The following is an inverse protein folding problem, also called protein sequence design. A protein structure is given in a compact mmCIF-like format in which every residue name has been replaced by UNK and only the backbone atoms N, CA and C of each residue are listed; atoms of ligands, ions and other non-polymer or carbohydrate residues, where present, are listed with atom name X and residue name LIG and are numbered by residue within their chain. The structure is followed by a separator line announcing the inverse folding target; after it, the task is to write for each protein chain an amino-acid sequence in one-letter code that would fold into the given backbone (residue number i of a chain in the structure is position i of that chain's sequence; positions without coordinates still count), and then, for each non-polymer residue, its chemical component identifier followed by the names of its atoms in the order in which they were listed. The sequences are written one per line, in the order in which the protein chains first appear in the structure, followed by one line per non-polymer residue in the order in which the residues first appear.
data_IF_735172608575
#
_entry.id   IF_735172608575
#
_cell.length_a   1.000
_cell.length_b   1.000
_cell.length_c   1.000
_cell.angle_alpha   90.00
_cell.angle_beta   90.00
_cell.angle_gamma   90.00
#
_symmetry.space_group_name_H-M   'P 1'
#
loop_
_entity.id
_entity.type
_entity.pdbx_description
1 polymer ?
#
# COMPACT_ATOMS: atom_id res chain seq x y z
N UNK A 1 -10.03 15.56 -3.58
CA UNK A 1 -9.44 14.52 -3.24
C UNK A 1 -8.45 14.53 -4.24
N UNK A 2 -6.61 14.27 -3.83
CA UNK A 2 -5.70 14.31 -4.77
C UNK A 2 -5.73 12.59 -5.09
N UNK A 3 -5.82 12.47 -6.33
CA UNK A 3 -5.65 11.44 -6.89
C UNK A 3 -3.88 11.03 -6.59
N UNK A 4 -3.71 9.65 -6.14
CA UNK A 4 -2.73 9.34 -5.99
C UNK A 4 -1.90 9.26 -7.30
N UNK A 5 -1.18 10.35 -7.70
CA UNK A 5 -0.21 10.39 -8.93
C UNK A 5 0.92 9.09 -9.16
N UNK A 6 0.36 8.28 -10.24
CA UNK A 6 1.01 7.24 -10.79
C UNK A 6 2.40 6.85 -11.50
N UNK A 7 2.90 6.99 -11.01
CA UNK A 7 4.27 6.61 -12.11
C UNK A 7 4.64 5.14 -12.73
N UNK A 8 4.19 5.19 -14.16
CA UNK A 8 4.32 3.86 -14.71
C UNK A 8 5.37 3.87 -15.43
N UNK A 9 6.33 2.95 -15.08
CA UNK A 9 7.72 2.41 -15.90
C UNK A 9 7.75 1.99 -17.35
N UNK A 10 8.21 2.18 -18.20
CA UNK A 10 7.33 1.71 -19.50
C UNK A 10 8.88 1.38 -19.77
N UNK A 11 9.45 -0.02 -20.28
CA UNK A 11 10.80 -0.10 -21.18
C UNK A 11 10.18 0.70 -22.57
N UNK A 12 11.22 0.86 -23.05
CA UNK A 12 11.19 1.79 -24.49
C UNK A 12 13.00 0.96 -25.30
N UNK A 13 13.26 0.18 -25.49
CA UNK A 13 14.51 -0.52 -25.81
C UNK A 13 15.74 -0.59 -24.69
N UNK A 14 16.78 0.22 -24.67
CA UNK A 14 17.26 0.66 -23.76
C UNK A 14 16.82 1.40 -22.72
N UNK A 15 15.69 2.07 -22.84
CA UNK A 15 15.72 3.38 -22.13
C UNK A 15 14.58 2.63 -21.63
N UNK A 16 14.10 3.52 -19.92
CA UNK A 16 12.88 3.26 -18.99
C UNK A 16 11.76 4.55 -19.78
N UNK A 17 10.94 5.01 -20.04
CA UNK A 17 9.92 6.02 -20.15
C UNK A 17 8.78 5.97 -19.21
N UNK A 18 9.41 7.15 -18.21
CA UNK A 18 8.01 7.13 -16.81
C UNK A 18 6.90 8.03 -17.72
N UNK A 19 5.85 7.10 -17.22
CA UNK A 19 4.66 7.58 -17.80
C UNK A 19 3.82 7.98 -16.15
N UNK A 20 3.07 9.15 -16.15
CA UNK A 20 2.30 9.62 -15.59
C UNK A 20 0.70 9.76 -15.66
N UNK A 21 -0.12 8.59 -15.11
CA UNK A 21 -1.69 8.63 -15.57
C UNK A 21 -2.07 9.82 -14.62
N UNK A 22 -2.83 10.76 -14.68
CA UNK A 22 -3.78 11.73 -15.00
C UNK A 22 -5.03 11.91 -15.62
N UNK A 23 -6.14 11.97 -14.79
CA UNK A 23 -7.48 12.26 -15.76
C UNK A 23 -7.89 10.89 -16.62
N UNK A 24 -7.06 9.67 -16.98
CA UNK A 24 -7.05 8.43 -17.93
C UNK A 24 -6.83 9.29 -19.08
N UNK A 25 -5.33 10.00 -19.03
CA UNK A 25 -4.82 10.73 -20.00
C UNK A 25 -3.13 10.54 -20.16
N UNK A 26 -2.84 9.82 -20.47
CA UNK A 26 -0.81 9.36 -20.00
C UNK A 26 -0.04 10.71 -20.55
N UNK A 27 0.74 10.90 -19.71
CA UNK A 27 1.56 12.38 -19.65
C UNK A 27 3.27 11.16 -19.59
N UNK A 28 3.98 11.74 -20.04
CA UNK A 28 5.25 11.24 -20.18
C UNK A 28 6.04 12.79 -19.62
N UNK A 29 6.99 11.84 -18.00
CA UNK A 29 7.90 12.93 -17.70
C UNK A 29 9.40 13.26 -18.45
N UNK A 30 9.26 14.22 -18.95
CA UNK A 30 9.92 14.56 -20.15
C UNK A 30 11.61 15.03 -19.79
N UNK A 31 11.90 15.17 -18.59
CA UNK A 31 13.31 15.38 -18.00
C UNK A 31 14.10 14.41 -18.17
N UNK A 32 13.90 12.92 -17.81
CA UNK A 32 14.83 11.48 -18.02
C UNK A 32 14.37 11.92 -19.57
N UNK A 33 13.94 11.53 -20.27
CA UNK A 33 13.71 11.28 -21.94
C UNK A 33 14.83 12.36 -22.39
N UNK A 34 14.27 13.66 -21.87
CA UNK A 34 15.68 14.36 -22.56
C UNK A 34 16.87 13.87 -22.39
N UNK A 35 17.19 13.82 -20.83
CA UNK A 35 18.34 13.32 -20.57
C UNK A 35 19.09 12.32 -21.12
N UNK A 36 18.05 11.33 -21.73
CA UNK A 36 18.59 9.98 -21.59
C UNK A 36 19.14 10.10 -23.67
N UNK A 37 18.26 11.11 -24.11
CA UNK A 37 18.79 11.52 -25.50
C UNK A 37 19.99 11.97 -25.79
N UNK A 38 21.07 12.55 -24.43
CA UNK A 38 21.54 13.26 -24.31
C UNK A 38 21.78 14.78 -24.59
N UNK A 39 20.21 15.20 -24.32
CA UNK A 39 20.11 16.79 -24.53
C UNK A 39 20.10 17.32 -23.72
N UNK A 40 20.30 19.01 -23.67
CA UNK A 40 19.78 20.16 -22.63
C UNK A 40 18.74 19.83 -22.20
N UNK A 41 18.05 19.78 -20.76
CA UNK A 41 17.18 19.96 -20.12
C UNK A 41 16.32 21.37 -19.94
N UNK A 42 17.45 22.31 -19.55
CA UNK A 42 16.90 23.34 -19.69
C UNK A 42 16.66 23.90 -20.65
N UNK A 43 17.33 23.85 -21.55
CA UNK A 43 17.15 24.78 -23.30
C UNK A 43 16.17 23.75 -23.54
N UNK A 44 15.23 22.25 -23.68
CA UNK A 44 14.39 22.00 -24.20
C UNK A 44 13.25 22.31 -22.95
N UNK A 45 13.21 22.42 -21.99
CA UNK A 45 12.17 22.64 -20.94
C UNK A 45 11.66 24.62 -21.63
N UNK A 46 12.49 25.27 -21.76
CA UNK A 46 11.86 26.39 -22.34
C UNK A 46 11.67 26.02 -23.69
N UNK A 47 12.24 25.37 -24.60
CA UNK A 47 11.07 25.41 -26.43
C UNK A 47 10.28 24.88 -25.74
N UNK A 48 9.61 24.09 -24.53
CA UNK A 48 8.54 23.42 -24.75
C UNK A 48 7.52 24.44 -23.86
N UNK A 49 8.23 24.97 -23.13
CA UNK A 49 7.12 26.27 -22.32
C UNK A 49 7.09 27.24 -23.16
N UNK A 50 7.34 27.73 -24.16
CA UNK A 50 7.85 29.08 -25.38
C UNK A 50 6.53 28.56 -26.04
N UNK A 51 6.28 26.80 -26.28
CA UNK A 51 5.30 26.85 -27.62
C UNK A 51 4.11 26.26 -26.59
N UNK A 52 3.36 26.49 -25.56
CA UNK A 52 2.40 25.78 -24.78
C UNK A 52 1.14 25.20 -24.87
N UNK A 53 0.87 26.40 -26.32
CA UNK A 53 -0.82 25.92 -27.31
C UNK A 53 -0.25 24.69 -27.58
N UNK A 54 1.11 24.32 -28.67
CA UNK A 54 1.26 23.23 -28.88
C UNK A 54 1.81 21.74 -28.33
N UNK A 55 2.21 21.91 -27.37
CA UNK A 55 2.85 20.78 -26.59
C UNK A 55 1.32 20.43 -25.38
N UNK A 56 1.28 21.48 -24.95
CA UNK A 56 0.06 20.94 -23.29
C UNK A 56 0.79 20.81 -22.45
N UNK A 57 2.23 21.39 -22.28
CA UNK A 57 2.78 20.82 -21.24
C UNK A 57 2.23 21.24 -19.69
N UNK A 58 2.23 19.93 -18.70
CA UNK A 58 1.53 20.72 -17.55
C UNK A 58 2.65 20.20 -16.38
N UNK A 59 3.02 20.87 -14.96
CA UNK A 59 3.48 20.91 -14.09
C UNK A 59 2.74 19.43 -12.76
N UNK A 60 3.35 18.30 -12.84
CA UNK A 60 2.75 17.50 -12.51
C UNK A 60 3.28 16.98 -11.03
N UNK A 61 2.87 17.28 -10.16
CA UNK A 61 3.75 16.66 -8.15
C UNK A 61 3.58 15.31 -7.88
N UNK A 62 4.86 14.55 -8.23
CA UNK A 62 4.95 13.66 -7.97
C UNK A 62 5.77 13.37 -6.64
N UNK A 63 5.36 11.87 -6.01
CA UNK A 63 6.09 11.91 -5.07
C UNK A 63 7.24 11.41 -5.40
N UNK A 64 8.51 11.65 -4.43
CA UNK A 64 9.99 11.35 -4.11
C UNK A 64 10.45 10.61 -2.40
N UNK A 65 11.52 10.04 -2.60
CA UNK A 65 11.93 9.80 -1.18
C UNK A 65 12.45 11.34 -0.91
N UNK A 66 12.57 12.13 -1.39
CA UNK A 66 12.93 13.75 -0.87
C UNK A 66 11.65 14.40 -0.73
N UNK A 67 10.08 13.99 -0.51
CA UNK A 67 9.30 14.72 -0.93
C UNK A 67 8.72 14.89 -2.02
N UNK A 68 8.05 15.81 -1.88
CA UNK A 68 6.76 15.91 -3.36
C UNK A 68 8.05 16.48 -4.04
N UNK A 69 8.17 16.08 -5.96
CA UNK A 69 8.92 16.65 -6.39
C UNK A 69 8.03 17.63 -7.36
N UNK A 70 8.31 18.66 -8.31
CA UNK A 70 7.34 18.71 -9.49
C UNK A 70 8.44 18.10 -10.50
N UNK A 71 7.15 17.70 -11.95
CA UNK A 71 7.78 16.95 -12.84
C UNK A 71 6.90 17.68 -14.22
N UNK A 72 7.88 17.91 -15.28
CA UNK A 72 7.42 18.71 -16.38
C UNK A 72 7.11 17.94 -17.27
N UNK A 73 5.57 17.52 -17.50
CA UNK A 73 4.88 16.46 -18.39
C UNK A 73 4.54 16.61 -19.59
N UNK A 74 4.62 16.32 -20.38
CA UNK A 74 3.94 16.12 -22.15
C UNK A 74 2.99 14.82 -22.07
N UNK A 75 1.77 15.53 -22.87
CA UNK A 75 1.03 14.33 -23.22
C UNK A 75 1.43 13.47 -24.07
N UNK A 76 1.41 11.86 -23.85
CA UNK A 76 1.59 10.53 -24.70
C UNK A 76 1.84 10.94 -25.98
N UNK A 77 0.68 11.19 -26.56
CA UNK A 77 0.25 11.80 -27.89
C UNK A 77 1.23 12.91 -28.51
N UNK A 78 1.89 13.67 -27.35
CA UNK A 78 2.62 14.72 -28.64
C UNK A 78 4.01 14.18 -28.38
N UNK A 79 4.84 13.21 -28.03
CA UNK A 79 6.08 12.86 -27.99
C UNK A 79 6.47 12.26 -29.00
N UNK A 80 5.79 11.94 -30.29
CA UNK A 80 6.28 11.45 -31.49
C UNK A 80 6.73 12.74 -32.16
N UNK A 81 5.39 14.02 -31.78
CA UNK A 81 6.13 15.00 -32.87
C UNK A 81 7.13 15.93 -32.04
N UNK A 82 7.58 15.96 -30.62
CA UNK A 82 8.45 16.32 -30.16
C UNK A 82 9.92 15.40 -30.22
N UNK A 83 10.05 14.16 -30.76
CA UNK A 83 11.33 13.37 -31.37
C UNK A 83 11.59 13.88 -32.50
N UNK A 84 10.42 13.94 -32.96
CA UNK A 84 10.44 14.78 -34.97
C UNK A 84 11.82 15.70 -34.70
N UNK A 85 11.47 16.60 -33.68
CA UNK A 85 12.23 18.49 -33.75
C UNK A 85 13.55 18.00 -33.37
N UNK A 86 13.87 16.82 -33.14
CA UNK A 86 15.49 16.72 -32.64
C UNK A 86 16.03 16.26 -34.46
N UNK A 87 17.47 16.96 -34.40
CA UNK A 87 18.43 16.79 -35.47
C UNK A 87 19.20 15.93 -34.96
N UNK A 88 19.55 15.07 -35.45
CA UNK A 88 20.78 13.60 -35.22
C UNK A 88 21.99 14.39 -35.08
N UNK A 89 21.94 15.30 -36.23
CA UNK A 89 23.40 15.94 -35.92
C UNK A 89 23.62 16.48 -35.14
N UNK A 90 22.71 17.07 -34.26
CA UNK A 90 22.95 18.10 -32.98
C UNK A 90 23.36 17.57 -31.80
N UNK A 91 23.39 16.29 -32.14
CA UNK A 91 23.48 15.45 -30.63
C UNK A 91 24.79 14.47 -30.72
N UNK A 92 25.15 14.31 -29.37
CA UNK A 92 26.36 13.39 -29.58
C UNK A 92 26.29 11.97 -30.41
N UNK A 93 27.55 11.63 -31.18
CA UNK A 93 27.46 10.83 -32.31
C UNK A 93 27.18 9.29 -31.61
N UNK A 94 27.08 8.82 -30.39
CA UNK A 94 27.03 7.68 -29.84
C UNK A 94 25.29 7.99 -30.00
N UNK A 95 24.46 8.49 -29.73
CA UNK A 95 23.31 8.58 -29.88
C UNK A 95 22.52 8.47 -30.89
N UNK A 96 23.26 8.96 -31.72
CA UNK A 96 22.42 9.48 -33.13
C UNK A 96 21.66 8.12 -33.66
N UNK A 97 22.22 6.93 -33.96
CA UNK A 97 21.48 5.62 -33.95
C UNK A 97 20.10 5.19 -32.84
N UNK A 98 20.24 5.81 -31.64
CA UNK A 98 19.50 5.52 -30.98
C UNK A 98 18.16 6.73 -31.39
N UNK A 99 18.40 8.32 -32.04
CA UNK A 99 17.12 8.96 -32.03
C UNK A 99 16.46 8.49 -33.55
N UNK A 100 17.47 8.03 -34.45
CA UNK A 100 16.56 7.80 -35.86
C UNK A 100 15.98 6.19 -35.63
N UNK A 101 16.53 5.37 -34.99
CA UNK A 101 15.62 4.47 -34.68
C UNK A 101 14.69 4.73 -33.81
N UNK A 102 14.64 5.91 -32.72
CA UNK A 102 13.26 6.27 -32.34
C UNK A 102 12.10 7.41 -33.29
N UNK A 103 12.82 7.83 -34.30
CA UNK A 103 12.00 8.42 -35.03
C UNK A 103 11.64 7.89 -36.34
N UNK A 104 12.03 6.28 -36.54
CA UNK A 104 11.50 5.54 -37.70
C UNK A 104 10.41 4.95 -37.02
N UNK A 105 10.65 4.59 -35.79
CA UNK A 105 9.09 3.68 -35.58
C UNK A 105 8.08 4.85 -35.03
N UNK A 106 8.13 5.69 -34.80
CA UNK A 106 6.88 6.63 -34.98
C UNK A 106 6.90 6.81 -36.44
N UNK A 107 7.30 6.61 -37.33
CA UNK A 107 7.19 6.77 -39.12
C UNK A 107 6.21 5.48 -39.21
N UNK A 108 7.22 4.23 -38.84
CA UNK A 108 6.38 2.53 -39.14
C UNK A 108 5.31 2.63 -38.52
N UNK A 109 4.95 3.30 -37.12
CA UNK A 109 3.95 3.16 -36.38
C UNK A 109 2.21 4.37 -37.11
N UNK A 110 2.74 5.19 -37.79
CA UNK A 110 1.90 6.08 -38.13
C UNK A 110 1.72 5.20 -39.92
N UNK A 111 2.69 4.77 -40.82
CA UNK A 111 2.15 4.25 -41.86
C UNK A 111 1.62 3.03 -41.25
N UNK A 112 1.78 2.11 -40.75
CA UNK A 112 1.06 0.44 -40.47
C UNK A 112 -0.51 1.15 -39.61
N UNK A 113 -0.77 1.91 -39.24
CA UNK A 113 -1.90 2.53 -38.73
C UNK A 113 -2.51 2.91 -40.21
N UNK A 114 -2.49 3.48 -41.65
CA UNK A 114 -2.58 3.70 -42.42
C UNK A 114 -2.88 2.99 -43.47
N UNK A 115 -1.13 1.85 -43.46
CA UNK A 115 -1.52 0.67 -44.55
C UNK A 115 -2.54 -0.49 -43.89
N UNK A 116 -2.14 -0.62 -42.95
CA UNK A 116 -3.50 -1.83 -42.04
C UNK A 116 -4.39 -1.79 -41.20
N UNK A 117 -4.51 -0.70 -41.12
CA UNK A 117 -5.83 -0.22 -40.16
C UNK A 117 -5.67 -0.14 -39.17
N UNK A 118 -4.03 -0.25 -38.17
CA UNK A 118 -3.91 -0.51 -36.88
C UNK A 118 -2.22 -0.41 -36.54
N UNK A 119 -1.77 0.28 -35.66
CA UNK A 119 -0.31 0.11 -35.31
C UNK A 119 -0.38 -0.49 -33.84
N UNK A 120 0.43 -1.87 -33.94
CA UNK A 120 0.69 -2.14 -32.80
C UNK A 120 2.30 -2.30 -32.43
N UNK A 121 2.89 -2.34 -31.21
CA UNK A 121 3.80 -2.33 -30.83
C UNK A 121 3.74 -4.04 -30.15
N UNK A 122 5.10 -5.04 -31.14
CA UNK A 122 4.90 -6.33 -30.49
C UNK A 122 5.16 -6.76 -29.22
N UNK A 123 4.67 -7.80 -28.37
CA UNK A 123 5.41 -7.60 -26.87
C UNK A 123 5.19 -6.43 -26.13
N UNK A 124 4.43 -5.88 -26.44
CA UNK A 124 4.23 -4.59 -25.40
C UNK A 124 2.74 -4.43 -24.64
N UNK A 125 2.45 -4.49 -23.63
CA UNK A 125 1.37 -4.18 -23.26
C UNK A 125 1.04 -2.70 -23.64
N UNK A 126 -0.51 -2.70 -23.76
CA UNK A 126 -1.39 -1.57 -24.09
C UNK A 126 -0.88 -0.25 -22.55
N UNK A 127 -0.68 0.69 -22.73
CA UNK A 127 -0.09 1.86 -21.45
C UNK A 127 -1.79 1.70 -20.60
N UNK A 128 -3.06 2.03 -21.39
CA UNK A 128 -4.16 2.32 -20.51
C UNK A 128 -4.27 0.56 -19.60
N UNK A 129 -4.03 -0.57 -19.87
CA UNK A 129 -3.64 -1.87 -19.32
C UNK A 129 -2.61 -1.83 -18.13
N UNK A 130 -1.79 -0.96 -18.30
CA UNK A 130 -0.64 -1.11 -17.52
C UNK A 130 -0.88 0.17 -16.50
N UNK A 131 -1.86 1.03 -16.89
CA UNK A 131 -2.21 2.21 -15.61
C UNK A 131 -3.27 1.52 -14.83
N UNK A 132 -4.12 0.61 -15.40
CA UNK A 132 -5.61 -0.11 -14.61
C UNK A 132 -4.90 -0.67 -13.56
N UNK A 133 -3.66 -1.63 -14.30
CA UNK A 133 -2.94 -2.54 -13.11
C UNK A 133 -2.43 -2.06 -12.39
N UNK A 134 -1.40 -0.51 -12.39
CA UNK A 134 -0.96 -0.18 -11.59
C UNK A 134 -2.06 0.57 -10.53
N UNK A 135 -3.31 0.51 -10.86
CA UNK A 135 -3.88 1.02 -10.00
C UNK A 135 -4.71 0.14 -9.17
N UNK A 136 -5.13 -0.94 -9.49
CA UNK A 136 -5.35 -2.16 -9.19
C UNK A 136 -4.44 -2.11 -8.14
N UNK A 137 -3.74 -2.81 -8.02
CA UNK A 137 -2.04 -2.58 -7.59
C UNK A 137 -1.88 -2.18 -6.11
N UNK A 138 -1.97 -0.60 -6.15
CA UNK A 138 -2.14 0.38 -5.28
C UNK A 138 -3.70 0.29 -4.33
N UNK A 139 -4.26 -0.45 -4.75
CA UNK A 139 -5.68 -0.55 -3.99
C UNK A 139 -6.04 -1.89 -3.39
N UNK A 140 -5.48 -2.99 -3.75
CA UNK A 140 -4.93 -4.11 -3.19
C UNK A 140 -4.29 -3.95 -2.05
N UNK A 141 -3.05 -3.15 -2.26
CA UNK A 141 -2.49 -2.63 -1.55
C UNK A 141 -2.75 -1.52 -0.21
N UNK A 142 -3.91 -0.58 -0.54
CA UNK A 142 -4.73 0.31 0.66
C UNK A 142 -5.67 -0.74 1.32
N UNK A 143 -5.94 -1.97 0.43
CA UNK A 143 -7.16 -2.91 0.95
C UNK A 143 -6.52 -3.32 1.88
N UNK A 144 -5.38 -4.12 1.84
CA UNK A 144 -4.37 -5.16 2.68
C UNK A 144 -4.01 -3.99 4.30
N UNK A 145 -4.10 -2.90 4.37
CA UNK A 145 -3.38 -1.53 5.09
C UNK A 145 -4.49 -1.92 6.38
N UNK A 146 -6.21 -1.75 5.41
CA UNK A 146 -7.18 -1.48 6.49
C UNK A 146 -7.82 -3.20 6.75
N UNK A 147 -7.48 -4.34 5.94
CA UNK A 147 -7.95 -5.86 5.89
C UNK A 147 -7.25 -6.47 7.54
N UNK A 148 -7.90 -7.08 8.24
CA UNK A 148 -7.27 -7.58 9.85
C UNK A 148 -7.40 -9.00 9.57
N UNK A 149 -8.41 -9.42 8.68
CA UNK A 149 -8.55 -10.81 9.24
C UNK A 149 -7.62 -11.68 8.06
N UNK A 150 -7.28 -12.92 8.83
CA UNK A 150 -6.35 -12.96 8.16
C UNK A 150 -6.40 -13.99 6.88
N UNK A 151 -7.22 -14.83 6.87
CA UNK A 151 -7.54 -15.53 5.75
C UNK A 151 -7.90 -13.99 4.31
N UNK A 152 -8.76 -13.60 4.72
CA UNK A 152 -8.80 -12.26 3.79
C UNK A 152 -7.75 -11.39 3.41
N UNK A 153 -6.58 -11.30 4.31
CA UNK A 153 -5.66 -10.60 3.94
C UNK A 153 -4.55 -11.82 3.12
N UNK A 154 -4.47 -12.82 3.32
CA UNK A 154 -3.95 -13.67 1.83
C UNK A 154 -4.15 -13.91 0.84
N UNK A 155 -5.67 -13.63 0.53
CA UNK A 155 -6.13 -13.98 -0.44
C UNK A 155 -6.09 -12.46 -1.23
N UNK A 156 -6.10 -11.08 -0.64
CA UNK A 156 -6.01 -10.16 -1.15
C UNK A 156 -4.30 -9.99 -1.90
N UNK A 157 -3.24 -10.38 -0.60
CA UNK A 157 -1.80 -10.71 -0.94
C UNK A 157 -1.69 -11.21 -2.19
N UNK A 158 -2.06 -12.12 -2.32
CA UNK A 158 -2.31 -13.04 -3.31
C UNK A 158 -2.54 -12.46 -4.81
N UNK A 159 -3.92 -11.80 -4.35
CA UNK A 159 -4.05 -11.00 -5.93
C UNK A 159 -2.70 -9.60 -6.31
N UNK A 160 -2.44 -9.26 -4.75
CA UNK A 160 -1.30 -7.96 -4.99
C UNK A 160 -0.17 -8.78 -5.86
N UNK A 161 0.25 -9.96 -5.26
CA UNK A 161 1.19 -10.53 -6.23
C UNK A 161 0.81 -11.28 -7.90
N UNK A 162 0.25 -11.67 -8.18
CA UNK A 162 -0.23 -11.88 -9.19
C UNK A 162 -0.25 -10.43 -10.46
N UNK A 163 -0.55 -9.25 -9.87
CA UNK A 163 -0.76 -7.75 -10.61
C UNK A 163 0.98 -7.38 -10.48
N UNK A 164 1.43 -7.64 -9.19
CA UNK A 164 2.89 -7.32 -9.23
C UNK A 164 3.62 -7.77 -9.93
N UNK A 165 3.74 -9.40 -10.38
CA UNK A 165 4.24 -10.64 -11.18
C UNK A 165 4.03 -9.62 -12.68
N UNK A 166 3.07 -9.62 -13.02
CA UNK A 166 2.31 -9.35 -14.39
C UNK A 166 2.69 -7.89 -14.96
N UNK A 167 3.35 -6.46 -13.79
CA UNK A 167 3.99 -6.01 -14.31
C UNK A 167 5.45 -5.95 -14.12
N UNK A 168 5.76 -6.71 -13.86
CA UNK A 168 7.22 -6.74 -13.46
C UNK A 168 7.98 -6.26 -12.05
N UNK A 169 6.95 -6.08 -11.19
CA UNK A 169 7.66 -5.48 -9.95
C UNK A 169 7.38 -6.68 -9.04
N UNK A 170 7.97 -5.98 -7.81
CA UNK A 170 8.21 -6.79 -6.56
C UNK A 170 6.98 -6.70 -5.74
N UNK A 171 6.66 -7.74 -5.33
CA UNK A 171 5.52 -7.46 -4.49
C UNK A 171 5.83 -7.31 -3.12
N UNK A 172 5.54 -6.66 -1.93
CA UNK A 172 5.57 -6.25 -1.14
C UNK A 172 5.52 -7.32 -0.03
N UNK A 173 6.35 -7.85 1.23
CA UNK A 173 5.88 -8.58 2.06
C UNK A 173 4.88 -8.24 2.59
N UNK A 174 3.69 -9.36 2.94
CA UNK A 174 2.40 -8.98 3.54
C UNK A 174 2.48 -8.12 4.69
N UNK A 175 3.55 -7.94 5.86
CA UNK A 175 3.45 -7.56 7.14
C UNK A 175 3.91 -6.35 7.08
N UNK A 176 4.36 -5.85 6.30
CA UNK A 176 5.02 -4.25 5.53
C UNK A 176 3.64 -3.36 4.87
N UNK A 177 2.43 -4.23 4.67
CA UNK A 177 1.37 -3.62 4.88
C UNK A 177 -0.06 -3.99 5.65
N UNK A 178 0.45 -3.63 6.73
CA UNK A 178 -0.18 -3.61 8.16
C UNK A 178 -0.26 -5.52 8.44
N UNK A 179 -0.88 -5.09 9.76
CA UNK A 179 -0.90 -6.70 10.66
C UNK A 179 -2.10 -7.25 10.67
N UNK A 180 -1.99 -8.52 10.56
CA UNK A 180 -3.13 -9.44 10.78
C UNK A 180 -3.77 -8.79 12.11
N UNK A 181 -4.96 -9.48 12.80
CA UNK A 181 -5.52 -9.35 13.81
C UNK A 181 -4.52 -11.00 14.47
N UNK A 182 -3.96 -10.81 15.78
CA UNK A 182 -2.99 -11.63 16.51
C UNK A 182 -3.67 -13.55 16.07
N UNK A 183 -3.66 -14.34 15.87
CA UNK A 183 -3.86 -15.70 16.16
C UNK A 183 -4.49 -15.80 17.47
N UNK A 184 -6.03 -15.41 17.75
CA UNK A 184 -6.83 -15.48 18.67
C UNK A 184 -6.84 -16.81 19.98
N UNK A 185 -6.10 -18.04 19.15
CA UNK A 185 -6.65 -19.00 20.04
C UNK A 185 -5.40 -19.53 20.91
N UNK A 186 -4.10 -19.25 20.52
CA UNK A 186 -2.98 -19.52 21.56
C UNK A 186 -3.13 -18.57 23.21
N UNK A 187 -2.46 -17.60 22.55
CA UNK A 187 -2.62 -16.50 23.95
C UNK A 187 -3.84 -16.25 24.84
N UNK A 188 -5.19 -16.57 24.02
CA UNK A 188 -5.92 -16.41 24.49
C UNK A 188 -6.33 -17.28 25.38
N UNK A 189 -6.50 -18.56 24.65
CA UNK A 189 -6.33 -20.40 25.74
C UNK A 189 -5.88 -20.19 27.13
N UNK A 190 -3.91 -19.84 26.67
CA UNK A 190 -3.69 -19.79 27.95
C UNK A 190 -3.71 -19.00 29.08
N UNK A 191 -4.26 -17.41 29.07
CA UNK A 191 -5.04 -17.15 29.51
C UNK A 191 -6.04 -17.08 30.75
N UNK A 192 -7.54 -17.86 29.66
CA UNK A 192 -8.56 -18.41 30.06
C UNK A 192 -8.34 -19.28 30.67
N UNK A 193 -7.24 -20.56 30.64
CA UNK A 193 -6.97 -21.60 30.94
C UNK A 193 -6.19 -21.34 32.61
N UNK A 194 -5.22 -20.25 32.68
CA UNK A 194 -4.85 -19.82 33.67
C UNK A 194 -5.99 -19.45 34.97
N UNK A 195 -6.39 -17.96 34.61
CA UNK A 195 -8.13 -17.94 35.05
C UNK A 195 -8.64 -19.03 35.64
N UNK A 196 -9.21 -19.88 34.72
CA UNK A 196 -9.82 -21.63 34.99
C UNK A 196 -9.36 -22.17 35.87
N UNK A 197 -7.93 -21.67 36.12
CA UNK A 197 -7.50 -23.12 37.75
C UNK A 197 -7.53 -21.75 38.86
N UNK A 198 -7.51 -20.77 38.67
CA UNK A 198 -7.54 -19.69 40.08
C UNK A 198 -8.83 -19.92 40.46
N UNK A 199 -9.95 -20.02 39.36
CA UNK A 199 -11.38 -20.51 40.27
C UNK A 199 -11.87 -21.29 40.83
N UNK A 200 -11.14 -22.56 39.94
CA UNK A 200 -10.90 -23.78 41.01
C UNK A 200 -10.27 -24.08 41.79
N UNK A 201 -9.43 -22.90 42.44
CA UNK A 201 -8.47 -23.04 43.59
C UNK A 201 -9.73 -21.74 44.72
N UNK A 202 -10.67 -21.37 44.04
CA UNK A 202 -11.06 -20.81 44.83
C UNK A 202 -10.98 -19.15 45.05
N UNK A 203 -10.15 -18.50 44.03
CA UNK A 203 -9.61 -17.66 44.34
C UNK A 203 -10.19 -16.41 43.67
N UNK A 204 -10.59 -15.55 44.41
CA UNK A 204 -11.89 -14.36 44.11
C UNK A 204 -10.58 -13.63 43.52
N UNK A 205 -11.22 -13.43 42.39
CA UNK A 205 -10.72 -12.11 41.02
C UNK A 205 -11.55 -11.52 40.36
N UNK A 206 -13.42 -11.69 40.43
CA UNK A 206 -13.88 -11.11 39.50
C UNK A 206 -14.31 -9.48 40.26
N UNK A 207 -14.32 -8.68 40.00
CA UNK A 207 -14.71 -7.82 40.69
C UNK A 207 -16.39 -7.41 40.49
N UNK A 208 -17.20 -8.13 39.74
CA UNK A 208 -18.12 -7.42 39.46
C UNK A 208 -19.10 -8.50 40.10
N UNK A 209 -20.09 -7.46 41.13
CA UNK A 209 -21.50 -8.25 41.83
C UNK A 209 -22.68 -8.73 40.77
N UNK A 210 -22.09 -8.00 39.85
CA UNK A 210 -23.30 -9.12 38.38
C UNK A 210 -22.53 -9.82 37.72
N UNK A 211 -24.05 -11.15 38.30
CA UNK A 211 -23.11 -12.47 37.24
C UNK A 211 -23.19 -12.59 35.91
N UNK A 212 -23.77 -11.30 35.11
CA UNK A 212 -23.67 -11.41 33.92
C UNK A 212 -22.39 -10.87 33.26
N UNK A 213 -21.57 -10.75 34.03
CA UNK A 213 -20.30 -9.74 33.73
C UNK A 213 -19.13 -10.24 34.56
N UNK A 214 -17.93 -10.38 33.81
CA UNK A 214 -16.48 -10.71 34.27
C UNK A 214 -15.97 -9.49 34.27
N UNK A 215 -15.44 -8.90 35.48
CA UNK A 215 -14.45 -7.41 35.48
C UNK A 215 -13.46 -8.28 36.41
N UNK A 216 -12.44 -8.42 35.78
CA UNK A 216 -10.42 -8.31 35.87
C UNK A 216 -9.69 -7.47 35.93
N UNK A 217 -9.25 -6.73 37.09
CA UNK A 217 -7.80 -6.28 37.29
C UNK A 217 -6.45 -6.79 36.64
N UNK A 218 -6.30 -6.40 35.45
CA UNK A 218 -4.74 -7.05 34.65
C UNK A 218 -3.95 -7.24 35.65
N UNK A 219 -3.44 -6.25 36.47
CA UNK A 219 -2.16 -5.96 37.64
C UNK A 219 -2.48 -7.42 38.33
N UNK A 220 -3.95 -7.01 39.52
CA UNK A 220 -3.95 -8.55 40.06
C UNK A 220 -4.08 -9.70 39.76
N UNK A 221 -4.55 -9.89 38.46
CA UNK A 221 -4.29 -11.46 38.09
C UNK A 221 -3.51 -11.70 37.78
N UNK A 222 -2.68 -10.44 37.40
CA UNK A 222 -0.98 -10.87 37.00
C UNK A 222 -0.21 -11.44 38.35
N UNK A 223 -0.60 -10.98 39.23
CA UNK A 223 0.07 -11.37 40.95
C UNK A 223 -0.70 -12.33 41.46
N UNK A 224 -1.84 -12.74 41.18
CA UNK A 224 -2.76 -14.07 41.84
C UNK A 224 -1.87 -15.18 40.54
N UNK A 225 -1.97 -15.06 39.79
CA UNK A 225 -0.96 -15.96 38.65
C UNK A 225 -0.26 -16.37 38.92
N UNK A 226 0.81 -15.39 39.28
CA UNK A 226 2.61 -15.46 39.99
C UNK A 226 2.27 -16.56 41.61
N UNK A 227 1.54 -16.21 42.53
CA UNK A 227 1.17 -16.39 43.83
C UNK A 227 0.57 -17.71 43.66
N UNK A 228 -0.15 -18.38 42.82
CA UNK A 228 -0.47 -19.71 42.46
C UNK A 228 0.29 -20.73 41.67
N UNK A 229 1.23 -20.30 41.02
CA UNK A 229 2.40 -21.06 40.55
C UNK A 229 1.33 -21.19 38.77
N UNK A 230 0.91 -20.06 38.20
CA UNK A 230 0.67 -20.26 36.53
C UNK A 230 1.42 -18.97 36.33
N UNK A 231 2.67 -18.43 36.07
CA UNK A 231 3.12 -17.32 35.88
C UNK A 231 2.53 -16.65 34.14
N UNK A 232 2.32 -15.89 34.05
CA UNK A 232 1.68 -15.47 32.90
C UNK A 232 2.14 -13.84 32.65
N UNK A 233 2.56 -13.75 31.42
CA UNK A 233 3.35 -12.61 30.88
C UNK A 233 2.06 -11.90 30.50
N UNK A 234 1.47 -10.85 31.11
CA UNK A 234 0.56 -9.63 30.25
C UNK A 234 1.55 -8.10 29.68
N UNK A 235 1.61 -8.72 28.54
CA UNK A 235 2.13 -7.83 27.83
C UNK A 235 1.43 -7.50 26.51
N UNK A 236 2.04 -6.23 25.84
CA UNK A 236 0.83 -5.64 25.09
C UNK A 236 -0.11 -6.65 23.99
N UNK A 237 0.11 -7.79 23.37
CA UNK A 237 -0.29 -9.07 22.60
C UNK A 237 -1.53 -9.26 23.28
N UNK A 238 -0.93 -9.81 24.93
CA UNK A 238 -2.14 -10.49 25.34
C UNK A 238 -3.42 -9.22 25.49
N UNK A 239 -3.19 -7.63 25.76
CA UNK A 239 -4.06 -6.92 25.99
C UNK A 239 -4.62 -6.41 24.47
N UNK A 240 -3.93 -6.80 23.68
CA UNK A 240 -4.72 -6.35 22.14
C UNK A 240 -5.67 -7.84 22.13
N UNK A 241 -5.23 -9.05 22.30
CA UNK A 241 -5.98 -10.17 22.29
C UNK A 241 -7.47 -10.22 22.62
N UNK A 242 -7.27 -9.83 24.43
CA UNK A 242 -8.21 -9.55 25.33
C UNK A 242 -9.07 -8.75 24.80
N UNK A 243 -8.79 -7.44 23.85
CA UNK A 243 -10.02 -6.36 23.99
C UNK A 243 -10.72 -6.93 22.24
N UNK A 244 -10.07 -7.83 21.57
CA UNK A 244 -10.65 -8.30 20.60
C UNK A 244 -11.36 -9.76 20.82
N UNK A 245 -11.00 -10.03 22.23
CA UNK A 245 -11.99 -11.80 22.13
C UNK A 245 -12.85 -11.80 22.02
N UNK A 246 -13.37 -12.57 21.20
CA UNK A 246 -14.89 -12.92 20.39
C UNK A 246 -15.60 -13.59 21.71
N UNK A 247 -14.89 -14.18 22.67
CA UNK A 247 -15.91 -15.55 23.59
C UNK A 247 -14.41 -15.54 25.08
N UNK A 248 -15.01 -14.88 25.83
CA UNK A 248 -16.01 -14.16 26.36
C UNK A 248 -15.88 -12.86 25.61
N UNK A 249 -16.99 -11.90 25.00
CA UNK A 249 -16.49 -10.66 24.22
C UNK A 249 -16.18 -9.75 25.52
N UNK A 250 -14.89 -8.82 25.05
CA UNK A 250 -14.80 -8.06 25.58
C UNK A 250 -15.95 -6.79 25.57
N UNK A 251 -16.46 -6.02 27.13
CA UNK A 251 -17.20 -5.20 26.64
C UNK A 251 -16.24 -4.04 26.79
N UNK A 252 -15.72 -3.24 27.51
CA UNK A 252 -15.11 -2.17 28.00
C UNK A 252 -13.48 -2.58 28.54
N UNK A 253 -12.83 -1.75 28.34
CA UNK A 253 -11.34 -1.82 28.77
C UNK A 253 -10.97 -0.82 29.63
N UNK A 254 -10.48 -0.90 31.02
CA UNK A 254 -9.83 0.22 31.89
C UNK A 254 -10.99 0.80 32.30
N UNK A 255 -11.88 0.28 32.88
CA UNK A 255 -13.38 0.82 32.81
C UNK A 255 -13.42 0.77 33.99
N UNK A 256 -14.01 2.33 35.28
CA UNK A 256 -14.03 2.21 37.05
C UNK A 256 -15.14 1.00 37.09
N UNK A 257 -14.75 -0.38 38.09
CA UNK A 257 -16.29 -0.95 38.77
C UNK A 257 -15.80 -1.13 40.01
N UNK A 258 -16.86 -0.75 40.84
CA UNK A 258 -16.58 -0.68 42.27
C UNK A 258 -17.03 -2.42 42.70
N UNK A 259 -15.32 -2.67 43.26
CA UNK A 259 -15.18 -3.97 43.35
C UNK A 259 -16.04 -4.57 44.74
N UNK A 260 -16.64 -6.00 44.57
CA UNK A 260 -17.42 -6.51 45.29
C UNK A 260 -16.43 -7.00 46.39
N UNK A 261 -15.12 -7.20 45.83
CA UNK A 261 -14.70 -7.22 47.32
C UNK A 261 -13.68 -6.67 47.89
N UNK A 262 -13.81 -5.39 47.40
CA UNK A 262 -13.36 -4.47 48.65
C UNK A 262 -13.81 -3.14 48.69
N UNK A 263 -14.96 -2.77 48.36
CA UNK A 263 -15.78 -1.73 48.27
C UNK A 263 -15.21 -0.76 47.46
N UNK A 264 -14.29 -0.78 46.80
CA UNK A 264 -13.39 0.47 46.00
C UNK A 264 -13.90 0.87 45.01
N UNK A 265 -13.68 1.70 43.92
CA UNK A 265 -13.09 1.47 42.61
C UNK A 265 -11.92 0.93 42.25
N UNK A 266 -11.90 0.26 40.95
CA UNK A 266 -11.32 -0.59 40.63
C UNK A 266 -11.21 -0.60 39.05
N UNK A 267 -9.83 -0.55 38.37
CA UNK A 267 -9.71 -0.10 36.89
C UNK A 267 -9.95 -1.57 36.68
N UNK A 268 -10.47 -1.87 35.63
CA UNK A 268 -11.15 -3.41 35.26
C UNK A 268 -11.35 -3.69 33.88
N UNK A 269 -11.27 -4.66 33.30
CA UNK A 269 -11.00 -5.16 31.64
C UNK A 269 -12.70 -5.83 32.16
N UNK A 270 -13.90 -5.49 31.46
CA UNK A 270 -14.95 -5.77 31.76
C UNK A 270 -15.26 -6.65 30.41
N UNK A 271 -15.27 -8.13 30.83
CA UNK A 271 -15.90 -8.97 29.60
C UNK A 271 -17.51 -9.67 30.11
N UNK A 272 -18.44 -9.62 28.91
CA UNK A 272 -19.30 -11.04 28.66
C UNK A 272 -19.41 -12.08 29.45
N UNK A 273 -20.20 -12.49 30.19
CA UNK A 273 -20.04 -13.80 30.84
C UNK A 273 -21.80 -14.43 30.89
N UNK A 274 -21.64 -15.66 30.10
CA UNK A 274 -22.87 -16.60 29.74
C UNK A 274 -23.20 -16.70 30.86
N UNK A 275 -24.65 -16.08 30.91
CA UNK A 275 -25.68 -16.94 31.89
C UNK A 275 -25.82 -18.36 32.37
N UNK A 276 -25.60 -18.74 33.14
CA UNK A 276 -25.57 -20.27 33.13
C UNK A 276 -26.83 -20.92 32.85
#
# INVERSE_FOLDING_TARGET
MSAVQQLISVPFYEDTVVLLGQDDHPYVAMKSVVSNMGLDWKSQHVKLKANSDRWGMVEITTPSVGGPQISSCLPLRKLASWLMTISPNKVKPELRDKIVRYQNECDDALWDYWIKGSATRPGAQPVNQRIAMSRHRLALGKELLRTRDAGMRQMIHQQLDEVSRAMGLPTPAIDSLGYAAPAVPDVLAEFWAALAVLEQKGVAYNHASNANVLAINLPEISRLLIEHGQPLRVDNTLKQALWQSPAPRCLRKNHPVTSQHTGKSVRCWVFEQPTT
#
